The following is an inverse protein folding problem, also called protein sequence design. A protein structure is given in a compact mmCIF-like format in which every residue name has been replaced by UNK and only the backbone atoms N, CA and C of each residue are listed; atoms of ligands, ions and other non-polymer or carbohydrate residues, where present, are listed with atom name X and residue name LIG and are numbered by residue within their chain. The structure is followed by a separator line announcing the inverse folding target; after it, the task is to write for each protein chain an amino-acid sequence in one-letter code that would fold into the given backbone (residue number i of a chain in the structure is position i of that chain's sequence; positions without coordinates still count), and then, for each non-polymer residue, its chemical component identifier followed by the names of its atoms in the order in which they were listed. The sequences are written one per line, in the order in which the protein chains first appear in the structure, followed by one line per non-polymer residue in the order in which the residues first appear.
data_IF_600420769447
#
_entry.id   IF_600420769447
#
_cell.length_a   1.000
_cell.length_b   1.000
_cell.length_c   1.000
_cell.angle_alpha   90.00
_cell.angle_beta   90.00
_cell.angle_gamma   90.00
#
_symmetry.space_group_name_H-M   'P 1'
#
loop_
_entity.id
_entity.type
_entity.pdbx_description
1 polymer ?
#
# COMPACT_ATOMS: atom_id res chain seq x y z
N UNK A 1 -14.25 49.40 9.09
CA UNK A 1 -13.95 48.48 8.38
C UNK A 1 -13.40 47.84 7.21
N UNK A 2 -12.46 48.52 7.42
CA UNK A 2 -10.99 48.08 6.43
C UNK A 2 -10.10 47.16 7.04
N UNK A 3 -9.94 47.49 8.32
CA UNK A 3 -9.04 46.78 9.33
C UNK A 3 -9.74 45.55 9.66
N UNK A 4 -11.11 45.03 10.02
CA UNK A 4 -11.40 43.92 10.10
C UNK A 4 -10.96 42.82 9.06
N UNK A 5 -11.58 43.56 7.57
CA UNK A 5 -11.65 43.01 6.39
C UNK A 5 -9.77 42.39 5.83
N UNK A 6 -9.18 43.74 6.32
CA UNK A 6 -7.34 42.93 6.46
C UNK A 6 -6.83 41.55 7.43
N UNK A 7 -7.36 41.76 8.65
CA UNK A 7 -7.16 41.11 9.59
C UNK A 7 -7.67 39.28 9.02
N UNK A 8 -9.04 39.20 8.70
CA UNK A 8 -9.62 37.76 8.37
C UNK A 8 -9.02 37.33 6.96
N UNK A 9 -8.39 38.72 5.93
CA UNK A 9 -7.08 38.09 4.71
C UNK A 9 -5.92 37.26 4.89
N UNK A 10 -5.37 38.03 6.37
CA UNK A 10 -4.31 37.71 7.36
C UNK A 10 -4.49 36.42 7.58
N UNK A 11 -5.25 35.55 8.41
CA UNK A 11 -5.72 34.85 9.47
C UNK A 11 -6.02 33.67 7.93
N UNK A 12 -6.50 33.96 6.90
CA UNK A 12 -6.63 32.85 5.68
C UNK A 12 -5.59 32.65 4.95
N UNK A 13 -4.73 33.39 4.86
CA UNK A 13 -3.37 33.02 4.62
C UNK A 13 -2.21 32.24 5.58
N UNK A 14 -2.25 32.75 6.40
CA UNK A 14 -1.38 32.15 7.62
C UNK A 14 -2.06 30.91 8.04
N UNK A 15 -3.57 30.49 7.33
CA UNK A 15 -4.17 28.87 7.85
C UNK A 15 -3.52 28.16 6.61
N UNK A 16 -3.32 28.77 5.21
CA UNK A 16 -3.14 28.05 4.32
C UNK A 16 -1.84 27.97 4.13
N UNK A 17 -0.64 28.64 4.58
CA UNK A 17 1.04 28.42 4.95
C UNK A 17 0.83 27.31 5.70
N UNK A 18 0.10 27.13 6.52
CA UNK A 18 0.27 25.75 7.38
C UNK A 18 -0.05 24.57 7.06
N UNK A 19 -1.06 24.10 6.09
CA UNK A 19 -1.44 23.33 5.30
C UNK A 19 0.03 22.94 4.29
N UNK A 20 0.58 23.41 3.91
CA UNK A 20 1.29 23.25 3.01
C UNK A 20 3.37 22.89 3.44
N UNK A 21 2.94 22.78 4.72
CA UNK A 21 3.89 21.99 5.67
C UNK A 21 3.83 20.91 5.98
N UNK A 22 2.71 20.62 5.86
CA UNK A 22 2.84 19.11 6.13
C UNK A 22 2.67 17.67 5.24
N UNK A 23 3.57 17.94 3.91
CA UNK A 23 3.99 17.10 3.07
C UNK A 23 5.11 16.97 2.95
N UNK A 24 5.84 16.89 3.67
CA UNK A 24 7.58 16.31 3.57
C UNK A 24 7.73 15.21 4.39
N UNK A 25 6.96 13.91 4.09
CA UNK A 25 7.15 12.68 4.56
C UNK A 25 8.34 11.80 3.45
N UNK A 26 9.64 12.06 4.62
CA UNK A 26 10.73 11.98 3.63
C UNK A 26 10.02 10.67 2.58
N UNK A 27 10.98 10.77 2.04
CA UNK A 27 11.37 9.49 0.79
C UNK A 27 12.31 8.37 1.88
N UNK A 28 11.79 7.67 2.95
CA UNK A 28 12.06 6.72 3.40
C UNK A 28 11.92 5.12 2.34
N UNK A 29 13.15 5.44 1.34
CA UNK A 29 13.07 4.61 0.27
C UNK A 29 12.25 3.15 1.06
N UNK A 30 11.68 2.91 0.15
CA UNK A 30 10.33 2.01 0.42
C UNK A 30 11.23 0.46 0.24
N UNK A 31 11.48 0.21 1.84
CA UNK A 31 12.14 -1.12 1.66
C UNK A 31 11.10 -2.43 1.71
N UNK A 32 11.46 -3.36 0.80
CA UNK A 32 10.52 -4.35 0.35
C UNK A 32 11.37 -5.92 0.71
N UNK A 33 10.08 -6.60 1.50
CA UNK A 33 10.51 -7.69 2.24
C UNK A 33 9.56 -8.64 1.22
N UNK A 34 10.48 -9.67 1.07
CA UNK A 34 9.48 -11.09 0.60
C UNK A 34 9.35 -11.83 1.79
N UNK A 35 7.63 -12.13 1.09
CA UNK A 35 6.81 -12.62 2.05
C UNK A 35 5.90 -13.93 1.56
N UNK A 36 5.79 -15.47 2.39
CA UNK A 36 4.83 -16.16 1.65
C UNK A 36 4.31 -16.19 2.67
N UNK A 37 3.10 -17.28 1.94
CA UNK A 37 2.36 -17.43 2.31
C UNK A 37 0.93 -18.79 1.67
N UNK A 38 0.03 -18.85 2.51
CA UNK A 38 -0.81 -20.51 1.93
C UNK A 38 -2.08 -19.47 1.67
N UNK A 39 -2.86 -19.59 0.50
CA UNK A 39 -3.74 -19.34 0.42
C UNK A 39 -4.68 -20.29 0.10
N UNK A 40 -6.03 -20.61 0.38
CA UNK A 40 -7.00 -21.51 0.11
C UNK A 40 -7.76 -21.18 -1.36
N UNK A 41 -8.68 -22.25 -1.18
CA UNK A 41 -9.59 -22.04 -3.02
C UNK A 41 -8.75 -22.07 -4.12
N UNK A 42 -8.36 -23.52 -4.10
CA UNK A 42 -7.75 -24.16 -4.60
C UNK A 42 -6.37 -23.78 -5.50
N UNK A 43 -5.88 -24.72 -6.05
CA UNK A 43 -3.99 -24.68 -6.91
C UNK A 43 -4.23 -23.56 -7.68
N UNK A 44 -2.85 -23.19 -8.10
CA UNK A 44 -2.40 -22.03 -8.99
C UNK A 44 -3.21 -22.29 -10.14
N UNK A 45 -3.87 -20.95 -10.89
CA UNK A 45 -4.65 -20.96 -12.07
C UNK A 45 -3.87 -21.22 -13.21
N UNK A 46 -4.49 -21.82 -14.24
CA UNK A 46 -3.41 -22.11 -15.25
C UNK A 46 -3.29 -20.95 -16.06
N UNK A 47 -4.07 -19.94 -16.25
CA UNK A 47 -4.13 -18.15 -16.21
C UNK A 47 -4.07 -17.57 -15.50
N UNK A 48 -2.54 -16.72 -15.35
CA UNK A 48 -2.40 -15.76 -14.20
C UNK A 48 -2.25 -15.96 -12.86
N UNK A 49 -1.21 -16.93 -12.99
CA UNK A 49 -1.52 -17.41 -11.52
C UNK A 49 -0.49 -16.48 -10.59
N UNK A 50 0.38 -15.67 -11.28
CA UNK A 50 0.78 -14.18 -10.25
C UNK A 50 -0.19 -13.43 -9.57
N UNK A 51 -1.17 -13.03 -10.78
CA UNK A 51 -2.32 -12.25 -10.70
C UNK A 51 -3.06 -12.37 -9.20
N UNK A 52 -3.36 -14.37 -9.44
CA UNK A 52 -4.37 -14.65 -8.13
C UNK A 52 -3.66 -14.43 -6.48
N UNK A 53 -2.09 -15.04 -7.08
CA UNK A 53 -1.41 -13.86 -5.38
C UNK A 53 -1.30 -12.89 -5.26
N UNK A 54 -1.19 -11.88 -6.49
CA UNK A 54 -1.41 -10.60 -5.80
C UNK A 54 -2.68 -10.09 -5.23
N UNK A 55 -3.48 -10.33 -5.88
CA UNK A 55 -5.00 -10.18 -5.41
C UNK A 55 -5.42 -10.75 -3.72
N UNK A 56 -4.82 -12.13 -3.48
CA UNK A 56 -4.84 -12.58 -2.25
C UNK A 56 -3.54 -12.01 -1.31
N UNK A 57 -2.57 -11.36 -1.84
CA UNK A 57 -1.77 -10.31 -0.65
C UNK A 57 -2.46 -8.65 -0.63
N UNK A 58 -3.40 -8.51 -1.79
CA UNK A 58 -4.04 -7.27 -1.33
C UNK A 58 -5.09 -7.86 -0.34
N UNK A 59 -5.79 -8.76 -0.69
CA UNK A 59 -7.29 -9.01 0.66
C UNK A 59 -6.56 -9.35 1.84
N UNK A 60 -5.15 -9.60 2.09
CA UNK A 60 -4.59 -9.67 3.31
C UNK A 60 -4.16 -9.15 3.83
N UNK A 61 -3.62 -7.93 3.15
CA UNK A 61 -2.57 -7.28 3.68
C UNK A 61 -2.98 -5.66 2.80
N UNK A 62 -3.39 -5.71 2.60
CA UNK A 62 -4.29 -4.23 2.50
C UNK A 62 -3.42 -3.75 1.00
N UNK A 63 -4.32 -2.45 0.66
CA UNK A 63 -3.42 -1.85 -0.94
C UNK A 63 -1.85 -1.17 -0.56
N UNK A 64 -1.87 -0.81 1.13
CA UNK A 64 -0.57 0.19 1.48
C UNK A 64 0.09 -1.24 1.35
N UNK A 65 0.12 -2.39 1.26
CA UNK A 65 1.19 -3.77 1.11
C UNK A 65 1.98 -3.56 -0.18
N UNK A 66 1.31 -2.78 -1.19
CA UNK A 66 2.14 -2.82 -2.48
C UNK A 66 2.72 -3.71 -3.09
N UNK A 67 2.20 -5.35 -3.14
CA UNK A 67 2.63 -6.63 -3.36
C UNK A 67 3.00 -6.08 -4.79
N UNK A 68 4.28 -6.92 -5.35
CA UNK A 68 5.03 -7.00 -6.45
C UNK A 68 6.02 -8.58 -6.17
N UNK A 69 6.15 -8.59 -7.54
CA UNK A 69 7.14 -9.53 -7.85
C UNK A 69 6.39 -11.06 -7.23
N UNK A 70 4.95 -11.46 -7.67
CA UNK A 70 4.42 -12.23 -6.88
C UNK A 70 4.69 -13.74 -7.77
N UNK A 71 4.91 -14.92 -6.67
CA UNK A 71 5.06 -16.34 -7.54
C UNK A 71 4.16 -17.20 -6.82
N UNK A 72 3.56 -17.94 -7.79
CA UNK A 72 2.54 -18.92 -7.47
C UNK A 72 2.96 -20.44 -7.39
N UNK A 73 3.51 -21.31 -6.19
CA UNK A 73 3.08 -22.71 -6.77
C UNK A 73 2.44 -23.46 -6.38
N UNK A 74 1.70 -24.25 -6.65
CA UNK A 74 0.43 -25.41 -6.46
C UNK A 74 1.08 -26.21 -5.48
N UNK A 75 0.45 -25.88 -4.08
CA UNK A 75 0.40 -27.13 -2.70
C UNK A 75 -0.58 -27.89 -2.86
N UNK A 76 -0.63 -28.92 -3.00
CA UNK A 76 -1.79 -29.79 -3.78
C UNK A 76 -3.37 -29.30 -4.33
N UNK A 77 -4.04 -30.20 -4.28
CA UNK A 77 -5.27 -29.58 -5.02
C UNK A 77 -6.14 -28.36 -4.45
N UNK A 78 -6.07 -28.20 -3.23
CA UNK A 78 -6.97 -27.08 -2.56
C UNK A 78 -6.55 -25.62 -2.16
N UNK A 79 -5.15 -25.74 -2.21
CA UNK A 79 -4.20 -24.71 -1.57
C UNK A 79 -3.00 -24.07 -2.71
N UNK A 80 -3.21 -22.95 -2.45
CA UNK A 80 -1.77 -21.96 -3.54
C UNK A 80 -0.84 -21.73 -2.15
N UNK A 81 1.04 -21.50 -2.39
CA UNK A 81 1.82 -20.93 -1.71
C UNK A 81 2.01 -20.12 -2.44
N UNK A 82 2.12 -18.76 -2.42
CA UNK A 82 2.48 -17.77 -2.66
C UNK A 82 3.15 -16.77 -2.14
N UNK A 83 4.50 -16.32 -2.68
CA UNK A 83 4.99 -15.58 -2.57
C UNK A 83 5.31 -14.29 -3.10
N UNK A 84 5.19 -13.13 -2.25
CA UNK A 84 5.24 -11.56 -2.69
C UNK A 84 6.03 -10.44 -2.14
N UNK A 85 6.90 -10.06 -2.84
CA UNK A 85 8.08 -8.69 -1.94
C UNK A 85 6.49 -7.75 -1.47
N UNK A 86 6.38 -7.46 -0.72
CA UNK A 86 5.43 -6.33 -0.47
C UNK A 86 6.46 -5.44 0.90
N UNK A 87 5.46 -3.87 0.89
CA UNK A 87 6.41 -3.02 1.52
C UNK A 87 6.76 -3.62 3.06
N UNK A 88 7.61 -3.75 3.60
CA UNK A 88 8.06 -4.18 4.83
C UNK A 88 7.58 -2.91 6.07
N UNK A 89 6.31 -3.65 6.86
CA UNK A 89 6.06 -3.47 7.59
C UNK A 89 6.77 -2.63 9.36
N UNK A 90 6.74 -1.80 9.39
CA UNK A 90 7.67 -1.42 10.35
C UNK A 90 6.78 -1.64 11.58
N UNK A 91 6.84 -3.23 12.16
CA UNK A 91 5.34 -3.66 13.51
C UNK A 91 7.07 -3.69 14.24
#
# INVERSE_FOLDING_TARGET
MVKAKIIFVLSCMMLLLNLSTVHTQGDDDIKWCPKQEIFGGGSCPEWGPRYQCFLDFLGKYGASSMPKNCECQSSGTDKRLCTCDIVCSQF
#
